data_IF_343782723323
#
_entry.id   IF_343782723323
#
_cell.length_a   1.000
_cell.length_b   1.000
_cell.length_c   1.000
_cell.angle_alpha   90.00
_cell.angle_beta   90.00
_cell.angle_gamma   90.00
#
_symmetry.space_group_name_H-M   'P 1'
#
loop_
_entity.id
_entity.type
_entity.pdbx_description
1 polymer ?
#
# COMPACT_ATOMS: atom_id res chain seq x y z
N UNK A 1 10.36 4.57 -3.17
CA UNK A 1 9.21 4.17 -1.80
C UNK A 1 7.98 5.22 -1.68
N UNK A 2 8.18 6.56 -1.75
CA UNK A 2 7.05 7.34 -1.74
C UNK A 2 6.22 7.42 -2.64
N UNK A 3 6.67 6.48 -4.21
CA UNK A 3 5.80 7.12 -5.68
C UNK A 3 5.09 5.79 -5.49
N UNK A 4 5.22 4.64 -4.38
CA UNK A 4 4.52 3.37 -4.26
C UNK A 4 3.13 3.24 -3.83
N UNK A 5 3.29 4.25 -2.15
CA UNK A 5 2.37 4.50 -1.66
C UNK A 5 1.71 5.75 -2.17
N UNK A 6 2.15 6.81 -3.14
CA UNK A 6 1.39 8.21 -3.76
C UNK A 6 0.69 6.79 -5.01
N UNK A 7 1.30 5.97 -5.68
CA UNK A 7 0.51 5.39 -6.91
C UNK A 7 -0.52 4.62 -5.87
N UNK A 8 -0.66 3.83 -4.90
CA UNK A 8 -1.32 2.91 -3.82
C UNK A 8 -2.58 4.01 -3.47
N UNK A 9 -2.24 5.49 -3.10
CA UNK A 9 -3.46 6.12 -2.79
C UNK A 9 -4.10 6.44 -4.08
N UNK A 10 -3.53 6.84 -4.97
CA UNK A 10 -4.08 6.87 -6.57
C UNK A 10 -5.36 5.74 -6.93
N UNK A 11 -4.58 5.01 -6.59
CA UNK A 11 -5.62 3.50 -7.49
C UNK A 11 -6.76 2.71 -6.00
N UNK A 12 -6.14 3.57 -4.57
CA UNK A 12 -7.16 3.32 -3.51
C UNK A 12 -8.39 4.41 -3.62
N UNK A 13 -7.99 5.17 -4.04
CA UNK A 13 -9.33 6.47 -4.49
C UNK A 13 -10.00 5.59 -5.56
N UNK A 14 -9.62 5.84 -6.54
CA UNK A 14 -10.11 5.61 -7.43
C UNK A 14 -11.15 4.04 -7.54
N UNK A 15 -10.43 3.38 -6.55
CA UNK A 15 -11.61 1.98 -6.23
C UNK A 15 -12.81 2.36 -5.35
N UNK A 16 -12.84 3.00 -4.60
CA UNK A 16 -13.55 3.47 -3.16
C UNK A 16 -14.62 4.20 -4.61
N UNK A 17 -14.37 5.29 -5.27
CA UNK A 17 -14.86 5.88 -6.37
C UNK A 17 -15.87 4.71 -6.88
N UNK A 18 -15.04 3.68 -7.58
CA UNK A 18 -15.95 2.62 -8.43
C UNK A 18 -16.42 1.85 -7.79
N UNK A 19 -16.44 1.74 -6.03
CA UNK A 19 -17.57 0.79 -5.72
C UNK A 19 -18.44 1.01 -5.00
N UNK A 20 -17.97 2.50 -5.09
CA UNK A 20 -19.43 3.72 -4.13
C UNK A 20 -20.96 2.94 -4.56
N UNK A 21 -21.33 2.90 -3.84
CA UNK A 21 -22.83 2.42 -4.03
C UNK A 21 -22.99 1.00 -4.27
N UNK A 22 -22.27 0.37 -4.79
CA UNK A 22 -22.14 -1.17 -4.61
C UNK A 22 -21.96 -2.17 -3.04
N UNK A 23 -21.31 -1.23 -2.40
CA UNK A 23 -21.02 -1.69 -1.42
C UNK A 23 -21.63 -1.47 0.11
N UNK A 24 -22.20 -2.46 0.89
CA UNK A 24 -22.44 -2.03 2.64
C UNK A 24 -21.86 -1.07 3.17
N UNK A 25 -22.53 0.04 3.82
CA UNK A 25 -21.99 1.51 4.22
C UNK A 25 -20.58 1.23 5.14
N UNK A 26 -20.68 0.12 6.16
CA UNK A 26 -19.37 -0.16 7.25
C UNK A 26 -18.48 -0.70 6.44
N UNK A 27 -18.27 -1.00 5.16
CA UNK A 27 -17.36 -1.40 4.11
C UNK A 27 -16.61 -0.66 3.68
N UNK A 28 -17.40 0.67 2.91
CA UNK A 28 -17.10 1.81 2.77
C UNK A 28 -16.71 2.63 3.76
N UNK A 29 -17.09 2.64 4.74
CA UNK A 29 -16.59 3.44 5.84
C UNK A 29 -14.91 2.91 6.37
N UNK A 30 -14.69 1.47 6.13
CA UNK A 30 -13.55 1.19 6.53
C UNK A 30 -12.49 1.33 5.27
N UNK A 31 -12.74 1.09 3.51
CA UNK A 31 -11.85 1.27 2.63
C UNK A 31 -11.69 2.87 3.07
N UNK A 32 -12.66 3.98 3.14
CA UNK A 32 -12.49 5.30 3.19
C UNK A 32 -10.92 6.10 4.29
N UNK A 33 -11.36 5.13 5.49
CA UNK A 33 -10.65 4.89 6.39
C UNK A 33 -8.96 4.59 6.19
N UNK A 34 -8.93 3.67 5.55
CA UNK A 34 -7.86 2.54 5.19
C UNK A 34 -7.32 3.54 3.91
N UNK A 35 -8.07 4.35 2.70
CA UNK A 35 -6.98 5.24 2.48
C UNK A 35 -6.80 6.38 2.98
N UNK A 36 -7.16 6.98 3.67
CA UNK A 36 -7.03 8.40 4.90
C UNK A 36 -5.74 7.70 5.39
N UNK A 37 -5.38 6.66 5.99
CA UNK A 37 -4.05 6.54 6.41
C UNK A 37 -3.27 6.03 5.50
N UNK A 38 -3.11 5.98 4.47
CA UNK A 38 -2.54 5.25 2.82
C UNK A 38 -1.74 6.84 2.44
N UNK A 39 -3.23 7.33 1.91
CA UNK A 39 -2.59 9.22 1.83
C UNK A 39 -1.64 9.85 2.99
N UNK A 40 -2.33 9.56 4.11
CA UNK A 40 -0.94 10.19 5.46
C UNK A 40 0.21 9.67 5.36
N UNK A 41 0.03 8.41 5.02
CA UNK A 41 1.63 8.42 5.19
C UNK A 41 2.12 8.44 3.56
N UNK A 42 1.65 8.14 2.53
CA UNK A 42 2.25 8.90 1.50
C UNK A 42 2.98 10.37 1.63
N UNK A 43 2.15 11.15 1.95
CA UNK A 43 2.24 12.56 2.38
C UNK A 43 3.53 13.03 3.49
N UNK A 44 3.15 11.68 3.92
CA UNK A 44 4.16 12.12 5.56
C UNK A 44 5.95 11.53 4.98
N UNK A 45 6.05 10.23 3.75
CA UNK A 45 7.00 9.85 3.42
C UNK A 45 7.39 10.97 2.37
N UNK A 46 6.82 11.85 1.64
CA UNK A 46 7.16 12.78 0.99
C UNK A 46 7.71 14.11 1.83
N UNK A 47 7.31 14.30 2.89
CA UNK A 47 8.12 15.36 4.13
C UNK A 47 9.27 14.61 4.58
N UNK A 48 9.80 13.21 3.96
CA UNK A 48 11.27 12.58 4.06
C UNK A 48 11.19 12.09 5.59
N UNK A 49 9.79 11.83 6.93
CA UNK A 49 9.60 11.63 7.67
C UNK A 49 9.76 10.16 8.00
N UNK A 50 11.36 9.72 8.47
CA UNK A 50 11.71 8.38 8.88
C UNK A 50 10.61 7.08 9.25
N UNK A 51 9.73 8.15 10.19
CA UNK A 51 8.42 7.11 10.72
C UNK A 51 7.80 7.07 9.86
N UNK A 52 7.23 7.20 8.45
CA UNK A 52 6.70 7.33 8.03
C UNK A 52 6.75 6.29 6.65
N UNK A 53 7.80 5.70 6.45
CA UNK A 53 8.20 4.19 5.69
C UNK A 53 7.96 2.96 6.41
N UNK A 54 7.94 3.64 8.19
CA UNK A 54 7.60 2.02 8.58
C UNK A 54 6.40 1.70 8.91
N UNK A 55 5.28 2.86 8.58
CA UNK A 55 4.28 3.27 9.22
C UNK A 55 3.49 2.47 7.85
N UNK A 56 4.16 3.08 6.40
CA UNK A 56 3.22 2.65 5.13
C UNK A 56 3.92 1.25 4.83
N UNK A 57 5.14 -0.14 5.67
CA UNK A 57 5.17 -1.09 6.02
C UNK A 57 4.11 -1.91 6.08
N UNK A 58 3.71 -1.43 7.65
CA UNK A 58 2.76 -2.32 8.21
C UNK A 58 1.36 -2.13 7.63
N UNK A 59 0.90 -0.70 7.02
CA UNK A 59 -0.10 -0.50 5.86
C UNK A 59 0.25 -1.65 4.80
N UNK A 60 1.13 -1.56 4.02
CA UNK A 60 1.19 -2.62 3.28
C UNK A 60 1.06 -3.83 3.14
N UNK A 61 1.75 -4.48 4.70
CA UNK A 61 0.89 -5.64 5.41
C UNK A 61 0.12 -5.92 5.66
N UNK A 62 -0.95 -5.27 6.23
CA UNK A 62 -2.41 -5.32 6.22
C UNK A 62 -3.08 -5.21 5.36
N UNK A 63 -2.68 -4.38 4.27
CA UNK A 63 -3.28 -4.59 3.23
C UNK A 63 -3.33 -5.89 2.35
N UNK A 64 -1.95 -6.34 2.42
CA UNK A 64 -2.01 -7.57 1.56
C UNK A 64 -2.76 -8.62 2.30
N UNK A 65 -2.46 -8.89 3.73
CA UNK A 65 -3.25 -9.99 4.13
C UNK A 65 -5.10 -9.71 4.12
N UNK A 66 -5.33 -8.42 4.41
CA UNK A 66 -7.24 -8.01 4.01
C UNK A 66 -7.11 -8.69 2.66
N UNK A 67 -6.19 -8.59 2.01
CA UNK A 67 -6.66 -9.08 0.21
C UNK A 67 -6.60 -10.55 0.41
N UNK A 68 -5.68 -11.34 0.89
CA UNK A 68 -5.69 -12.72 0.87
C UNK A 68 -6.91 -13.59 2.20
N UNK A 69 -7.23 -12.69 2.89
CA UNK A 69 -8.25 -13.68 3.60
C UNK A 69 -9.66 -13.28 3.10
N UNK A 70 -10.23 -12.02 2.51
CA UNK A 70 -11.13 -12.23 1.53
C UNK A 70 -11.28 -13.30 0.23
N UNK A 71 -12.47 -14.15 0.98
CA UNK A 71 -12.83 -14.81 -0.19
C UNK A 71 -13.49 -14.26 -1.41
N UNK A 72 -14.02 -12.53 -1.15
CA UNK A 72 -14.72 -12.42 -2.47
C UNK A 72 -13.45 -11.76 -3.71
N UNK A 73 -12.17 -11.18 -2.51
CA UNK A 73 -11.29 -11.11 -4.06
C UNK A 73 -10.98 -12.21 -4.60
N UNK A 74 -10.63 -13.19 -4.24
CA UNK A 74 -10.17 -14.16 -5.09
C UNK A 74 -11.80 -15.10 -5.57
N UNK A 75 -12.50 -14.60 -5.46
CA UNK A 75 -13.59 -14.97 -6.40
C UNK A 75 -13.58 -14.25 -7.75
N UNK A 76 -13.04 -12.54 -7.36
CA UNK A 76 -13.60 -12.09 -9.04
C UNK A 76 -12.88 -12.47 -10.13
N UNK A 77 -11.95 -13.31 -10.16
CA UNK A 77 -11.49 -13.75 -11.18
C UNK A 77 -12.57 -15.15 -11.81
N UNK A 78 -12.78 -15.65 -10.97
CA UNK A 78 -14.03 -17.00 -11.17
C UNK A 78 -15.36 -16.92 -11.69
N UNK A 79 -15.77 -15.42 -11.03
CA UNK A 79 -16.79 -14.89 -11.31
C UNK A 79 -16.52 -13.60 -12.67
N UNK A 80 -15.54 -13.37 -13.85
CA UNK A 80 -14.90 -12.94 -14.89
C UNK A 80 -15.38 -11.16 -14.44
N UNK A 81 -15.17 -10.87 -12.96
CA UNK A 81 -14.74 -9.22 -12.69
C UNK A 81 -12.89 -9.27 -12.88
N UNK A 82 -13.16 -8.51 -14.13
CA UNK A 82 -11.51 -8.14 -15.19
C UNK A 82 -10.93 -6.52 -14.20
N UNK A 83 -12.21 -6.04 -14.00
CA UNK A 83 -11.54 -4.72 -13.32
C UNK A 83 -11.31 -4.18 -11.67
N UNK A 84 -12.02 -5.04 -10.99
CA UNK A 84 -11.68 -5.42 -9.43
C UNK A 84 -10.72 -6.48 -9.83
N UNK A 85 -10.69 -7.81 -10.04
CA UNK A 85 -8.98 -7.96 -10.64
C UNK A 85 -8.20 -7.19 -10.76
N UNK A 86 -8.14 -6.92 -11.18
CA UNK A 86 -6.85 -5.66 -11.98
C UNK A 86 -6.58 -4.48 -11.24
N UNK A 87 -7.30 -3.69 -10.46
CA UNK A 87 -7.56 -3.19 -9.32
C UNK A 87 -7.08 -3.99 -7.93
N UNK A 88 -7.22 -4.90 -7.60
CA UNK A 88 -6.39 -5.60 -6.23
C UNK A 88 -4.70 -6.37 -7.30
N UNK A 89 -4.79 -6.59 -7.89
CA UNK A 89 -3.18 -7.14 -8.69
C UNK A 89 -2.60 -6.08 -8.75
N UNK A 90 -3.10 -5.16 -9.39
CA UNK A 90 -2.06 -3.42 -9.11
C UNK A 90 -1.56 -3.12 -7.90
N UNK A 91 -2.66 -2.93 -7.04
CA UNK A 91 -2.43 -2.88 -5.58
C UNK A 91 -1.54 -3.58 -4.54
N UNK A 92 -1.98 -5.08 -4.62
CA UNK A 92 -0.76 -5.98 -3.85
C UNK A 92 0.33 -5.87 -5.00
N UNK A 93 0.56 -5.69 -5.92
CA UNK A 93 1.91 -5.58 -6.93
C UNK A 93 2.67 -4.27 -5.99
N UNK A 94 1.83 -3.47 -6.02
CA UNK A 94 2.70 -2.28 -5.78
C UNK A 94 2.94 -1.95 -4.07
N UNK A 95 2.16 -2.66 -3.09
CA UNK A 95 2.93 -3.20 -2.14
C UNK A 95 3.28 -4.37 -1.92
N UNK A 96 3.70 -5.20 -2.52
CA UNK A 96 5.05 -6.19 -2.42
C UNK A 96 5.91 -5.36 -3.00
N UNK A 97 6.36 -4.69 -4.13
CA UNK A 97 7.27 -3.62 -4.61
C UNK A 97 7.65 -2.87 -3.37
N UNK A 98 6.69 -2.24 -2.58
CA UNK A 98 6.99 -1.27 -1.55
C UNK A 98 7.90 -1.67 -0.57
N UNK A 99 7.15 -3.27 -0.07
CA UNK A 99 7.91 -3.90 0.72
C UNK A 99 9.56 -4.04 0.66
N UNK A 100 9.37 -4.81 -0.89
CA UNK A 100 10.93 -5.18 -1.21
C UNK A 100 11.47 -3.63 -1.11
N UNK A 101 11.22 -2.84 -1.80
CA UNK A 101 12.27 -1.48 -1.90
C UNK A 101 12.52 -1.12 -0.12
N UNK A 102 11.46 -1.79 0.63
CA UNK A 102 11.60 -1.18 1.98
C UNK A 102 12.66 -1.89 2.49
N UNK A 103 12.75 -3.40 2.28
CA UNK A 103 13.54 -4.25 3.04
C UNK A 103 15.29 -3.52 2.38
N UNK A 104 14.99 -3.94 1.22
CA UNK A 104 16.38 -3.30 0.06
C UNK A 104 17.59 -2.36 0.67
N UNK A 105 16.62 -0.88 1.16
CA UNK A 105 16.89 0.21 1.80
C UNK A 105 17.56 0.27 3.24
N UNK A 106 16.91 -1.02 3.54
CA UNK A 106 17.37 -1.12 5.46
C UNK A 106 18.55 -2.03 5.37
N UNK A 107 19.02 -3.37 4.27
CA UNK A 107 19.99 -4.14 3.46
C UNK A 107 21.64 -3.37 3.53
N UNK A 108 21.26 -2.13 2.70
CA UNK A 108 22.42 -1.57 2.42
C UNK A 108 23.09 -1.55 3.75
N UNK A 109 24.25 -1.82 3.75
CA UNK A 109 25.25 -1.57 4.91
C UNK A 109 25.54 0.24 5.33
N UNK A 110 25.07 1.19 5.98
CA UNK A 110 25.92 2.03 5.94
C UNK A 110 27.22 1.69 6.26
N UNK A 111 27.98 2.08 5.05
CA UNK A 111 29.52 2.34 4.95
C UNK A 111 29.76 3.48 5.74
N UNK A 112 30.30 2.72 6.76
CA UNK A 112 30.78 3.88 7.66
C UNK A 112 31.91 4.33 7.27
N UNK A 113 32.01 5.88 6.85
CA UNK A 113 33.19 6.60 6.49
C UNK A 113 34.14 6.04 7.95
N UNK A 114 35.46 5.84 7.40
CA UNK A 114 37.00 5.78 7.80
C UNK A 114 37.06 7.25 8.33
N UNK A 115 36.38 7.97 9.30
CA UNK A 115 36.87 9.45 9.35
C UNK A 115 37.74 8.67 10.79
N UNK A 116 39.21 9.59 10.87
CA UNK A 116 39.69 9.57 11.86
C UNK A 116 40.71 8.40 12.36
N UNK A 117 42.02 8.37 11.68
CA UNK A 117 43.33 8.38 12.10
C UNK A 117 44.39 8.44 11.48
N UNK A 118 44.53 9.68 12.27
CA UNK A 118 45.39 10.73 11.77
C UNK A 118 46.37 9.84 13.37
#
# INVERSE_FOLDING_TARGET
MSFCLGASSILGLFFILYVAGSVPSWLFYTLVTGEAAFISAALATFKNLRYAYTFGLILAILTIAATAMSRAHIAFLALGRPVETLIIVAGDGLQILYIGLYLLSRRTPRHRQPSQLR
#
